data_IF_893434071386
#
_entry.id   IF_893434071386
#
_cell.length_a   1.000
_cell.length_b   1.000
_cell.length_c   1.000
_cell.angle_alpha   90.00
_cell.angle_beta   90.00
_cell.angle_gamma   90.00
#
_symmetry.space_group_name_H-M   'P 1'
#
loop_
_entity.id
_entity.type
_entity.pdbx_description
1 polymer ?
#
# COMPACT_ATOMS: atom_id res chain seq x y z
N UNK A 1 19.69 3.00 -19.01
CA UNK A 1 19.81 2.80 -17.78
C UNK A 1 20.13 3.71 -17.18
N UNK A 2 21.37 4.73 -17.60
CA UNK A 2 22.21 5.23 -16.85
C UNK A 2 21.88 6.92 -16.43
N UNK A 3 21.01 7.27 -16.98
CA UNK A 3 20.09 8.66 -17.19
C UNK A 3 19.39 9.77 -16.23
N UNK A 4 18.93 8.75 -15.47
CA UNK A 4 18.23 9.05 -13.91
C UNK A 4 19.05 8.84 -12.85
N UNK A 5 20.49 8.67 -12.42
CA UNK A 5 20.89 8.61 -11.17
C UNK A 5 21.42 9.76 -10.47
N UNK A 6 21.46 10.81 -11.23
CA UNK A 6 22.16 12.07 -11.18
C UNK A 6 20.88 12.84 -11.01
N UNK A 7 19.80 12.67 -11.01
CA UNK A 7 18.67 13.29 -11.12
C UNK A 7 18.06 13.19 -9.41
N UNK A 8 17.91 14.02 -8.25
CA UNK A 8 17.36 14.74 -7.31
C UNK A 8 16.73 13.26 -7.30
N UNK A 9 16.95 13.38 -6.03
CA UNK A 9 15.38 11.60 -5.89
C UNK A 9 13.48 12.39 -5.38
N UNK A 10 12.77 11.90 -5.55
CA UNK A 10 11.45 12.69 -5.07
C UNK A 10 11.70 12.64 -3.86
N UNK A 11 12.43 12.21 -3.06
CA UNK A 11 13.33 12.31 -1.69
C UNK A 11 14.30 13.02 -1.00
N UNK A 12 14.92 14.25 -1.77
CA UNK A 12 15.61 14.62 -1.76
C UNK A 12 15.28 16.31 -0.68
N UNK A 13 15.81 16.24 0.42
CA UNK A 13 15.38 16.70 1.48
C UNK A 13 14.58 16.60 2.40
N UNK A 14 13.82 15.07 2.09
CA UNK A 14 12.53 14.62 3.08
C UNK A 14 12.87 12.76 3.26
N UNK A 15 14.57 12.69 3.08
CA UNK A 15 14.98 11.74 3.07
C UNK A 15 14.39 10.58 4.87
N UNK A 16 14.83 12.16 6.22
CA UNK A 16 14.41 11.63 7.27
C UNK A 16 12.99 11.08 7.50
N UNK A 17 11.81 12.37 7.01
CA UNK A 17 10.55 11.68 7.31
C UNK A 17 9.94 10.51 6.34
N UNK A 18 10.71 10.43 5.44
CA UNK A 18 10.15 8.72 4.97
C UNK A 18 10.88 7.96 5.90
N UNK A 19 12.12 8.08 6.21
CA UNK A 19 12.67 7.65 6.80
C UNK A 19 11.83 6.94 8.69
N UNK A 20 11.58 7.94 9.04
CA UNK A 20 10.46 7.57 10.06
C UNK A 20 9.39 6.89 10.04
N UNK A 21 8.41 7.33 8.72
CA UNK A 21 7.18 6.87 8.15
C UNK A 21 7.86 5.74 8.45
N UNK A 22 9.07 4.90 7.61
CA UNK A 22 9.26 3.40 7.30
C UNK A 22 9.58 3.07 8.61
N UNK A 23 9.98 3.21 9.50
CA UNK A 23 10.37 2.73 10.48
C UNK A 23 8.75 2.56 11.59
N UNK A 24 8.25 3.47 11.50
CA UNK A 24 6.71 3.45 12.62
C UNK A 24 5.98 2.49 11.81
N UNK A 25 5.79 1.99 10.11
CA UNK A 25 5.21 0.97 9.11
C UNK A 25 5.79 -0.06 9.81
N UNK A 26 7.16 -0.45 10.18
CA UNK A 26 7.89 -1.17 10.24
C UNK A 26 7.61 -2.15 11.80
N UNK A 27 7.71 -1.46 13.31
CA UNK A 27 6.57 -1.67 14.41
C UNK A 27 5.59 -1.60 14.04
N UNK A 28 4.77 -0.88 13.53
CA UNK A 28 3.06 -1.28 13.09
C UNK A 28 3.26 -2.79 12.82
N UNK A 29 3.53 -3.03 11.59
CA UNK A 29 3.39 -4.45 10.91
C UNK A 29 3.91 -5.63 11.81
N UNK A 30 5.32 -5.20 12.42
CA UNK A 30 6.05 -6.51 13.34
C UNK A 30 5.11 -6.55 15.05
N UNK A 31 4.41 -5.24 15.46
CA UNK A 31 4.34 -5.16 16.72
C UNK A 31 2.55 -5.70 16.47
N UNK A 32 2.19 -5.77 15.73
CA UNK A 32 0.74 -6.11 15.16
C UNK A 32 0.93 -8.00 15.05
N UNK A 33 1.49 -7.88 13.92
CA UNK A 33 2.38 -9.65 13.73
C UNK A 33 2.56 -9.90 15.47
N UNK A 34 3.44 -9.51 16.09
CA UNK A 34 3.56 -10.57 17.33
C UNK A 34 2.65 -10.31 18.23
N UNK A 35 1.63 -9.49 18.04
CA UNK A 35 -0.14 -9.38 19.45
C UNK A 35 -0.77 -10.58 18.35
N UNK A 36 -0.61 -10.77 17.25
CA UNK A 36 -1.31 -11.58 16.38
C UNK A 36 -1.19 -12.86 17.02
N UNK A 37 -0.05 -12.79 16.98
CA UNK A 37 1.04 -14.36 17.11
C UNK A 37 0.60 -14.95 18.88
N UNK A 38 1.07 -14.33 19.53
CA UNK A 38 0.51 -14.19 20.96
C UNK A 38 -1.12 -14.35 21.08
N UNK A 39 -1.95 -14.47 19.90
CA UNK A 39 -3.62 -14.57 20.40
C UNK A 39 -3.44 -15.68 19.46
N UNK A 40 -2.66 -16.65 18.60
CA UNK A 40 -2.81 -17.52 18.09
C UNK A 40 -3.47 -17.27 16.70
N UNK A 41 -4.04 -16.44 16.40
CA UNK A 41 -4.63 -15.53 15.18
C UNK A 41 -4.00 -15.09 13.76
N UNK A 42 -2.84 -16.59 13.46
CA UNK A 42 -2.09 -16.44 12.61
C UNK A 42 -3.40 -16.25 11.25
N UNK A 43 -4.04 -16.42 11.07
CA UNK A 43 -5.24 -16.41 10.14
C UNK A 43 -5.00 -15.01 9.45
N UNK A 44 -5.25 -13.76 10.62
CA UNK A 44 -5.23 -12.34 10.55
C UNK A 44 -4.40 -11.97 10.04
N UNK A 45 -3.20 -12.90 10.04
CA UNK A 45 -1.92 -11.64 9.59
C UNK A 45 -2.07 -10.84 8.18
N UNK A 46 -2.64 -11.75 7.21
CA UNK A 46 -2.32 -11.05 5.69
C UNK A 46 -3.19 -9.85 5.76
N UNK A 47 -4.48 -9.63 6.07
CA UNK A 47 -4.92 -8.68 6.77
C UNK A 47 -4.87 -7.76 7.39
N UNK A 48 -3.81 -7.93 8.65
CA UNK A 48 -3.36 -6.64 9.41
C UNK A 48 -1.90 -6.12 8.33
N UNK A 49 -1.40 -7.03 7.80
CA UNK A 49 -0.14 -6.53 7.06
C UNK A 49 -1.01 -5.66 5.79
N UNK A 50 -2.13 -6.15 5.06
CA UNK A 50 -3.01 -5.20 3.81
C UNK A 50 -2.99 -4.00 4.50
N UNK A 51 -3.88 -3.85 5.68
CA UNK A 51 -4.24 -2.66 6.16
C UNK A 51 -3.09 -2.34 6.69
N UNK A 52 -2.03 -2.55 7.49
CA UNK A 52 -0.73 -1.31 7.20
C UNK A 52 -0.12 -0.76 6.17
N UNK A 53 -0.17 -1.92 4.94
CA UNK A 53 0.48 -1.05 3.68
C UNK A 53 -0.94 -0.23 3.14
N UNK A 54 -2.06 -0.93 3.18
CA UNK A 54 -3.41 0.91 3.04
C UNK A 54 -2.96 1.36 3.35
N UNK A 55 -2.22 2.17 4.75
CA UNK A 55 -2.23 3.27 5.82
C UNK A 55 -1.17 3.74 5.23
N UNK A 56 0.18 3.04 4.82
CA UNK A 56 1.04 3.70 4.66
C UNK A 56 1.36 4.72 3.25
N UNK A 57 0.18 4.22 2.29
CA UNK A 57 -0.16 5.08 0.98
C UNK A 57 -0.34 6.83 1.88
N UNK A 58 -1.21 6.91 3.20
CA UNK A 58 -1.59 8.30 3.21
C UNK A 58 -0.02 9.29 3.69
N UNK A 59 0.74 8.94 4.14
CA UNK A 59 2.28 9.59 4.44
C UNK A 59 2.99 9.82 3.08
N UNK A 60 3.00 8.67 2.40
CA UNK A 60 3.44 8.86 0.75
C UNK A 60 2.57 9.95 0.08
N UNK A 61 1.40 9.68 0.01
CA UNK A 61 0.89 10.89 -0.45
C UNK A 61 1.17 12.41 -0.17
N UNK A 62 1.60 12.62 0.71
CA UNK A 62 1.75 13.98 1.66
C UNK A 62 3.50 14.02 1.25
N UNK A 63 4.18 13.01 1.30
CA UNK A 63 5.90 13.25 1.09
C UNK A 63 6.13 13.25 -0.76
N UNK A 64 5.14 12.57 -1.70
CA UNK A 64 5.06 12.84 -2.94
C UNK A 64 4.32 14.17 -3.21
N UNK A 65 3.75 14.70 -2.41
CA UNK A 65 2.49 15.53 -3.10
C UNK A 65 1.50 15.24 -3.83
N UNK A 66 0.88 13.76 -4.19
CA UNK A 66 0.29 13.17 -5.47
C UNK A 66 -1.21 12.83 -4.37
N UNK A 67 -2.30 13.41 -4.59
CA UNK A 67 -3.43 12.84 -4.21
C UNK A 67 -4.07 11.45 -4.81
N UNK A 68 -3.82 11.01 -5.85
CA UNK A 68 -3.91 9.42 -6.35
C UNK A 68 -3.48 8.35 -5.33
N UNK A 69 -2.34 8.68 -4.43
CA UNK A 69 -1.84 7.78 -3.29
C UNK A 69 -2.96 7.71 -2.50
N UNK A 70 -4.02 8.85 -2.12
CA UNK A 70 -4.72 8.76 -0.84
C UNK A 70 -6.09 8.24 -1.59
N UNK A 71 -6.27 8.37 -2.96
CA UNK A 71 -7.47 7.45 -3.24
C UNK A 71 -7.29 6.05 -3.11
N UNK A 72 -6.02 5.73 -3.55
CA UNK A 72 -5.59 4.18 -3.18
C UNK A 72 -5.72 3.68 -2.55
N UNK A 73 -4.86 4.54 -1.16
CA UNK A 73 -5.41 4.57 0.23
C UNK A 73 -6.88 3.89 1.17
N UNK A 74 -7.61 5.05 0.36
CA UNK A 74 -9.45 5.12 0.65
C UNK A 74 -9.70 3.35 -0.28
N UNK A 75 -9.40 3.41 -1.26
CA UNK A 75 -10.07 2.37 -2.12
C UNK A 75 -9.30 0.43 -1.43
N UNK A 76 -8.01 0.69 -0.64
CA UNK A 76 -7.64 -0.66 -0.46
C UNK A 76 -8.28 -0.88 1.35
N UNK A 77 -8.26 0.47 1.85
CA UNK A 77 -9.03 0.45 3.51
C UNK A 77 -10.07 0.28 3.60
N UNK A 78 -10.94 0.64 2.83
CA UNK A 78 -12.35 0.64 2.21
C UNK A 78 -13.00 -0.83 1.69
N UNK A 79 -11.97 -1.56 1.19
CA UNK A 79 -11.84 -2.77 0.40
C UNK A 79 -11.62 -4.11 1.44
N UNK A 80 -10.70 -3.65 2.25
CA UNK A 80 -10.42 -4.92 3.39
C UNK A 80 -11.08 -4.41 4.49
N UNK A 81 -11.54 -3.45 5.15
CA UNK A 81 -13.04 -3.13 5.95
C UNK A 81 -14.26 -3.86 5.67
N UNK A 82 -14.55 -3.60 4.44
CA UNK A 82 -16.05 -4.16 3.78
C UNK A 82 -15.73 -5.63 3.68
N UNK A 83 -14.56 -6.19 3.57
CA UNK A 83 -14.55 -7.83 3.28
C UNK A 83 -14.15 -8.56 5.49
N UNK A 84 -13.88 -7.59 6.30
CA UNK A 84 -13.76 -7.69 6.95
C UNK A 84 -15.22 -9.05 7.96
N UNK A 85 -16.33 -8.61 7.97
CA UNK A 85 -17.84 -9.10 8.18
C UNK A 85 -17.20 -10.78 7.57
N UNK A 86 -17.39 -10.45 6.72
CA UNK A 86 -17.36 -12.01 5.46
C UNK A 86 -16.31 -12.87 5.64
N UNK A 87 -15.24 -12.31 5.76
CA UNK A 87 -13.92 -12.94 6.51
C UNK A 87 -13.41 -13.36 8.14
N UNK A 88 -14.89 -13.08 9.02
CA UNK A 88 -15.27 -13.39 10.41
C UNK A 88 -16.05 -14.02 10.21
N UNK A 89 -16.50 -14.00 9.74
CA UNK A 89 -17.79 -15.66 9.65
C UNK A 89 -17.32 -16.94 8.80
N UNK A 90 -16.09 -16.72 8.12
CA UNK A 90 -15.51 -17.82 7.29
C UNK A 90 -14.14 -18.32 8.05
N UNK A 91 -14.07 -19.68 7.73
CA UNK A 91 -12.97 -20.58 8.74
C UNK A 91 -11.61 -20.41 7.31
N UNK A 92 -11.75 -19.94 6.14
CA UNK A 92 -10.74 -19.82 4.87
C UNK A 92 -10.03 -18.75 5.74
N UNK A 93 -9.10 -19.19 4.86
CA UNK A 93 -7.73 -18.06 5.07
C UNK A 93 -8.07 -17.15 4.82
N UNK A 94 -7.58 -15.49 5.21
CA UNK A 94 -7.88 -14.44 4.39
C UNK A 94 -7.52 -14.12 3.20
N UNK A 95 -6.35 -14.89 3.51
CA UNK A 95 -5.55 -14.86 2.59
C UNK A 95 -6.07 -14.71 0.50
N UNK A 96 -7.24 -16.00 0.95
CA UNK A 96 -7.73 -15.65 -0.25
C UNK A 96 -8.21 -14.61 -1.09
N UNK A 97 -9.06 -13.66 -0.42
CA UNK A 97 -9.20 -12.26 -0.99
C UNK A 97 -8.18 -11.21 -0.52
N UNK A 98 -7.77 -11.09 0.37
CA UNK A 98 -6.79 -9.87 0.51
C UNK A 98 -5.68 -9.90 -0.09
N UNK A 99 -4.95 -11.24 -0.72
CA UNK A 99 -3.99 -10.74 -2.24
C UNK A 99 -4.61 -10.82 -3.45
N UNK A 100 -5.69 -11.61 -3.95
CA UNK A 100 -6.17 -10.51 -4.92
C UNK A 100 -6.44 -9.58 -5.36
N UNK A 101 -7.21 -8.88 -4.27
CA UNK A 101 -7.50 -7.44 -3.82
C UNK A 101 -6.74 -6.50 -4.22
N UNK A 102 -5.70 -6.71 -3.20
CA UNK A 102 -4.46 -5.93 -2.96
C UNK A 102 -3.55 -5.80 -4.41
N UNK A 103 -3.56 -7.29 -5.64
CA UNK A 103 -2.75 -7.02 -6.42
C UNK A 103 -3.88 -5.98 -7.43
N UNK A 104 -4.90 -7.13 -7.44
CA UNK A 104 -5.52 -6.22 -8.73
C UNK A 104 -6.14 -4.44 -8.19
N UNK A 105 -5.60 -3.95 -7.18
CA UNK A 105 -6.04 -2.51 -6.87
C UNK A 105 -4.55 -2.07 -7.45
N UNK A 106 -3.50 -2.77 -7.27
CA UNK A 106 -2.79 -2.00 -7.53
C UNK A 106 -2.18 -1.99 -9.29
N UNK A 107 -2.07 -3.51 -9.92
CA UNK A 107 -2.63 -3.76 -11.00
C UNK A 107 -3.66 -2.31 -11.98
N UNK A 108 -4.54 -2.41 -11.64
CA UNK A 108 -5.63 -0.71 -11.81
C UNK A 108 -4.73 0.20 -12.01
N UNK A 109 -4.36 0.49 -10.75
CA UNK A 109 -3.71 1.68 -10.29
C UNK A 109 -2.42 1.85 -11.56
N UNK A 110 -1.79 0.78 -11.32
CA UNK A 110 -0.55 1.05 -12.44
C UNK A 110 -1.05 1.29 -13.86
N UNK A 111 -2.33 0.54 -13.94
CA UNK A 111 -2.77 0.51 -15.36
C UNK A 111 -3.13 2.15 -15.95
N UNK A 112 -3.99 2.29 -15.03
CA UNK A 112 -4.65 4.00 -15.69
C UNK A 112 -3.53 5.39 -15.69
N UNK A 113 -2.28 4.97 -14.36
CA UNK A 113 -1.74 5.42 -14.13
C UNK A 113 -0.77 5.91 -15.62
N UNK A 114 -0.21 4.19 -15.98
CA UNK A 114 0.16 4.30 -17.44
C UNK A 114 -0.11 5.00 -18.62
N UNK A 115 -2.16 4.32 -18.44
CA UNK A 115 -3.07 5.51 -19.48
C UNK A 115 -2.84 6.37 -19.25
N UNK A 116 -3.48 7.53 -18.41
CA UNK A 116 -2.73 8.76 -18.31
C UNK A 116 -1.45 9.35 -18.58
N UNK A 117 -0.54 8.94 -18.26
CA UNK A 117 1.13 9.21 -18.81
C UNK A 117 1.22 9.46 -19.97
N UNK A 118 0.87 8.17 -20.83
CA UNK A 118 0.33 8.27 -22.41
C UNK A 118 -0.18 9.19 -22.79
N UNK A 119 -1.68 9.58 -22.38
CA UNK A 119 -2.39 10.55 -22.71
C UNK A 119 -2.15 11.22 -22.78
N UNK A 120 -1.14 11.86 -21.49
CA UNK A 120 -0.59 13.57 -21.19
C UNK A 120 0.75 13.81 -21.60
N UNK A 121 1.36 13.00 -21.92
CA UNK A 121 3.07 13.28 -22.49
C UNK A 121 2.80 12.89 -24.17
N UNK A 122 1.85 12.48 -24.66
CA UNK A 122 2.11 11.52 -26.23
C UNK A 122 3.21 10.68 -25.66
N UNK A 123 2.92 9.81 -27.26
CA UNK A 123 3.84 8.64 -27.14
C UNK A 123 5.25 8.84 -27.26
N UNK A 124 6.00 8.52 -26.57
CA UNK A 124 8.02 9.13 -27.01
C UNK A 124 8.09 8.59 -28.01
N UNK A 125 8.67 8.97 -29.40
CA UNK A 125 8.66 8.59 -30.62
C UNK A 125 10.33 9.42 -30.73
#
# INVERSE_FOLDING_TARGET
MWRNWDTASALDGRYWVFGIVLLAEAVLIGGGCLVLARRRATRWYRWWIGLCVAVHFVPLAWVFGDWSYLLLAAVQVVGLLAMRPGLAASDYATSRWTAPWSGATFLAYASLSGVVFLTGNGYPF
#
